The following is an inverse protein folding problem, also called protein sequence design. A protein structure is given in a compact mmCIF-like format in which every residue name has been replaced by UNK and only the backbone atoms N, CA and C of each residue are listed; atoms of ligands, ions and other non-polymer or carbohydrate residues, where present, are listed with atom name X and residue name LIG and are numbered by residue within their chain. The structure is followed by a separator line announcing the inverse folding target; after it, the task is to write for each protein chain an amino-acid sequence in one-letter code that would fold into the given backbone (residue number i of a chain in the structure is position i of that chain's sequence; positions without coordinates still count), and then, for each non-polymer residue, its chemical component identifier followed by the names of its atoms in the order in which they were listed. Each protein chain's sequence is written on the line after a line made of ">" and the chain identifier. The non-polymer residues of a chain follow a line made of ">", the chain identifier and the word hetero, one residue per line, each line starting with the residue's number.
data_IF_044753079705
#
_entry.id   IF_044753079705
#
_cell.length_a   1.000
_cell.length_b   1.000
_cell.length_c   1.000
_cell.angle_alpha   90.00
_cell.angle_beta   90.00
_cell.angle_gamma   90.00
#
_symmetry.space_group_name_H-M   'P 1'
#
loop_
_entity.id
_entity.type
_entity.pdbx_description
1 polymer ?
#
# COMPACT_ATOMS: atom_id res chain seq x y z
N UNK A 1 3.42 -37.33 -9.80
CA UNK A 1 4.15 -36.37 -8.85
C UNK A 1 5.05 -35.12 -9.48
N UNK A 2 4.10 -33.76 -9.01
CA UNK A 2 4.74 -32.57 -9.05
C UNK A 2 4.07 -31.65 -8.06
N UNK A 3 4.71 -31.81 -6.85
CA UNK A 3 4.84 -31.16 -5.58
C UNK A 3 4.63 -29.46 -6.00
N UNK A 4 3.37 -28.94 -6.58
CA UNK A 4 3.30 -27.58 -6.07
C UNK A 4 3.75 -26.43 -4.95
N UNK A 5 4.81 -26.67 -5.00
CA UNK A 5 5.56 -25.47 -3.77
C UNK A 5 3.77 -24.94 -3.44
N UNK A 6 4.41 -25.24 -1.86
CA UNK A 6 3.32 -24.51 -0.84
C UNK A 6 3.41 -22.98 -0.92
N UNK A 7 2.92 -22.14 -1.31
CA UNK A 7 2.88 -20.89 -0.81
C UNK A 7 2.47 -20.60 0.89
N UNK A 8 3.12 -19.43 1.49
CA UNK A 8 3.29 -20.12 2.66
C UNK A 8 1.74 -19.68 3.50
N UNK A 9 1.15 -20.33 4.36
CA UNK A 9 -0.18 -19.98 4.61
C UNK A 9 -0.29 -19.27 5.64
N UNK A 10 0.71 -18.67 5.60
CA UNK A 10 0.82 -17.54 6.78
C UNK A 10 1.58 -15.92 6.73
N UNK A 11 1.52 -15.91 5.13
CA UNK A 11 1.88 -14.32 4.93
C UNK A 11 0.37 -13.90 4.81
N UNK A 12 0.35 -13.02 5.38
CA UNK A 12 -1.15 -11.84 5.16
C UNK A 12 -0.12 -11.36 4.36
N UNK A 13 -0.77 -11.20 2.51
CA UNK A 13 -0.03 -10.02 1.58
C UNK A 13 -1.08 -9.58 1.80
N UNK A 14 -1.08 -8.05 2.23
CA UNK A 14 -1.64 -6.81 2.02
C UNK A 14 -1.68 -6.86 0.56
N UNK A 15 -3.22 -6.49 0.06
CA UNK A 15 -3.71 -6.20 -1.56
C UNK A 15 -2.83 -4.83 -1.86
N UNK A 16 -1.96 -5.52 -2.74
CA UNK A 16 -1.34 -4.32 -3.32
C UNK A 16 -1.81 -2.93 -3.90
N UNK A 17 -3.21 -3.19 -4.08
CA UNK A 17 -4.17 -1.69 -4.18
C UNK A 17 -4.28 -0.69 -3.41
N UNK A 18 -4.39 -1.16 -2.09
CA UNK A 18 -4.80 -1.02 -1.00
C UNK A 18 -3.45 -0.37 -0.20
N UNK A 19 -2.44 -0.85 -0.45
CA UNK A 19 -1.37 -0.28 -0.18
C UNK A 19 -0.82 1.06 -0.74
N UNK A 20 -1.00 0.86 -1.86
CA UNK A 20 -0.85 2.32 -2.97
C UNK A 20 -1.99 3.12 -2.35
N UNK A 21 -3.19 2.86 -2.28
CA UNK A 21 -4.08 3.81 -1.07
C UNK A 21 -3.32 4.21 -0.31
N UNK A 22 -3.32 3.77 0.92
CA UNK A 22 -2.58 3.93 1.60
C UNK A 22 -1.48 5.00 1.94
N UNK A 23 -0.16 4.73 1.15
CA UNK A 23 0.78 5.27 0.14
C UNK A 23 0.12 6.64 -0.12
N UNK A 24 -0.39 6.97 -1.08
CA UNK A 24 -1.11 8.16 -1.56
C UNK A 24 -1.88 9.23 -0.69
N UNK A 25 -2.68 8.15 0.34
CA UNK A 25 -2.91 9.33 1.47
C UNK A 25 -1.65 9.67 2.59
N UNK A 26 -1.11 8.59 2.88
CA UNK A 26 -0.12 9.33 4.01
C UNK A 26 0.77 9.77 3.33
N UNK A 27 1.46 9.88 2.09
CA UNK A 27 2.45 10.88 0.88
C UNK A 27 1.79 12.67 0.90
N UNK A 28 0.64 12.40 0.31
CA UNK A 28 -0.53 13.16 0.05
C UNK A 28 -0.71 14.63 1.60
N UNK A 29 -1.55 13.65 1.83
CA UNK A 29 -2.15 14.19 3.51
C UNK A 29 -3.57 14.14 2.81
N UNK A 30 -4.01 13.75 2.28
CA UNK A 30 -5.40 14.45 1.73
C UNK A 30 -5.99 13.65 0.75
N UNK A 31 -7.07 12.64 1.46
CA UNK A 31 -7.68 11.71 0.70
C UNK A 31 -8.52 11.89 -0.20
N UNK A 32 -8.66 13.30 -0.72
CA UNK A 32 -9.27 14.03 -2.15
C UNK A 32 -8.31 13.78 -2.98
N UNK A 33 -7.44 14.47 -2.47
CA UNK A 33 -5.94 14.73 -3.81
C UNK A 33 -5.71 12.71 -4.31
N UNK A 34 -5.74 12.06 -3.09
CA UNK A 34 -4.95 10.57 -3.40
C UNK A 34 -6.14 9.78 -4.50
N UNK A 35 -7.68 10.29 -3.87
CA UNK A 35 -8.53 9.28 -4.98
C UNK A 35 -8.67 10.26 -6.27
N UNK A 36 -8.05 11.86 -6.43
CA UNK A 36 -7.70 12.34 -8.01
C UNK A 36 -6.65 11.47 -8.85
N UNK A 37 -5.55 11.36 -7.99
CA UNK A 37 -4.34 10.38 -8.61
C UNK A 37 -4.47 9.20 -8.94
N UNK A 38 -5.53 8.63 -8.25
CA UNK A 38 -6.11 7.05 -8.96
C UNK A 38 -7.13 6.94 -9.37
N UNK A 39 -7.63 8.18 -9.83
CA UNK A 39 -9.08 8.19 -10.65
C UNK A 39 -10.53 7.82 -10.32
N UNK A 40 -10.45 7.80 -8.72
CA UNK A 40 -11.81 7.13 -8.00
C UNK A 40 -12.14 7.96 -7.02
N UNK A 41 -13.31 7.44 -6.98
CA UNK A 41 -14.23 8.14 -5.98
C UNK A 41 -13.37 8.06 -4.41
N UNK A 42 -13.39 8.94 -3.50
CA UNK A 42 -13.23 9.22 -1.79
C UNK A 42 -13.94 8.06 -1.29
N UNK A 43 -14.83 7.58 -1.38
CA UNK A 43 -14.97 6.21 -0.64
C UNK A 43 -14.44 5.32 -1.48
N UNK A 44 -14.48 4.85 -2.36
CA UNK A 44 -13.60 3.74 -3.26
C UNK A 44 -12.43 4.02 -2.81
N UNK A 45 -11.30 4.67 -2.29
CA UNK A 45 -10.57 4.75 -1.71
C UNK A 45 -10.56 4.91 0.03
N UNK A 46 -11.10 4.70 0.26
CA UNK A 46 -11.67 4.86 2.30
C UNK A 46 -11.94 3.56 2.65
N UNK A 47 -12.55 2.67 1.57
CA UNK A 47 -12.95 1.24 2.22
C UNK A 47 -11.53 0.18 2.11
N UNK A 48 -11.16 0.45 1.28
CA UNK A 48 -9.29 -0.87 0.71
C UNK A 48 -9.11 -0.43 2.50
N UNK A 49 -8.41 1.00 2.87
CA UNK A 49 -7.96 1.45 4.06
C UNK A 49 -8.51 0.83 5.66
N UNK A 50 -9.88 1.39 5.64
CA UNK A 50 -10.48 0.67 6.61
C UNK A 50 -10.73 -0.59 6.89
N UNK A 51 -10.63 -1.37 5.99
CA UNK A 51 -10.48 -2.91 6.27
C UNK A 51 -9.01 -3.64 5.79
N UNK A 52 -7.86 -2.68 5.61
CA UNK A 52 -6.50 -3.13 5.68
C UNK A 52 -6.36 -2.51 7.94
N UNK A 53 -6.92 -1.39 7.89
CA UNK A 53 -7.05 -1.25 9.83
C UNK A 53 -7.00 -2.43 10.53
N UNK A 54 -8.88 -3.13 9.69
CA UNK A 54 -8.93 -4.57 10.29
C UNK A 54 -8.29 -5.45 10.04
N UNK A 55 -7.66 -5.35 9.26
CA UNK A 55 -6.76 -6.71 9.00
C UNK A 55 -6.03 -6.75 9.64
N UNK A 56 -4.93 -5.72 9.71
CA UNK A 56 -3.81 -5.21 10.75
C UNK A 56 -3.94 -5.09 12.20
N UNK A 57 -5.53 -4.73 12.76
CA UNK A 57 -5.50 -4.81 14.10
C UNK A 57 -5.62 -3.34 14.85
N UNK A 58 -4.95 -2.58 13.69
CA UNK A 58 -4.46 -1.00 14.09
C UNK A 58 -4.84 -0.02 13.71
N UNK A 59 -5.19 1.24 14.32
CA UNK A 59 -5.85 2.19 13.30
C UNK A 59 -4.26 3.10 12.55
N UNK A 60 -4.22 3.38 11.16
CA UNK A 60 -3.55 3.90 10.48
C UNK A 60 -3.43 5.32 10.27
N UNK A 61 -4.49 5.99 10.32
CA UNK A 61 -4.89 7.15 10.75
C UNK A 61 -5.34 7.82 11.97
N UNK A 62 -5.26 8.81 12.04
CA UNK A 62 -5.77 9.48 13.35
C UNK A 62 -6.88 10.47 13.31
N UNK A 63 -7.85 9.80 13.66
CA UNK A 63 -9.44 9.99 14.22
C UNK A 63 -9.42 11.38 15.10
N UNK A 64 -10.73 11.97 14.21
CA UNK A 64 -11.14 13.41 14.67
C UNK A 64 -10.13 15.15 14.91
N UNK A 65 -9.15 14.96 14.46
CA UNK A 65 -8.33 15.77 13.95
C UNK A 65 -8.91 17.05 13.22
N UNK A 66 -7.69 18.05 13.49
CA UNK A 66 -7.85 19.14 12.15
C UNK A 66 -7.31 18.63 10.87
N UNK A 67 -6.78 17.37 10.73
CA UNK A 67 -6.18 17.08 9.60
C UNK A 67 -6.73 15.35 10.08
N UNK A 68 -7.69 14.64 9.10
CA UNK A 68 -8.36 13.34 9.53
C UNK A 68 -6.91 12.53 8.60
N UNK A 69 -5.90 12.70 8.23
CA UNK A 69 -5.03 12.35 7.31
C UNK A 69 -3.46 11.79 7.97
N UNK A 70 -3.40 12.27 9.52
CA UNK A 70 -2.19 12.61 10.08
C UNK A 70 -2.18 10.94 10.36
N UNK A 71 -0.77 10.63 10.54
CA UNK A 71 -0.51 9.14 10.51
C UNK A 71 -0.43 9.36 11.78
N UNK A 72 -0.90 7.80 12.68
CA UNK A 72 -0.57 7.20 13.98
C UNK A 72 1.32 6.82 13.19
N UNK A 73 1.45 6.24 15.04
CA UNK A 73 3.15 5.45 15.04
C UNK A 73 2.97 4.45 13.93
N UNK A 74 1.67 3.10 14.41
CA UNK A 74 1.82 1.95 13.49
C UNK A 74 1.40 2.54 11.72
N UNK A 75 1.27 3.93 11.62
CA UNK A 75 0.84 4.27 9.91
C UNK A 75 2.57 4.49 9.44
N UNK A 76 3.25 5.07 10.43
CA UNK A 76 4.75 5.80 10.25
C UNK A 76 5.19 4.72 10.27
N UNK A 77 5.42 3.41 10.55
CA UNK A 77 5.74 1.91 10.58
C UNK A 77 5.53 1.54 8.85
N UNK A 78 4.44 1.41 8.80
CA UNK A 78 3.46 1.01 7.70
C UNK A 78 4.32 1.77 6.47
N UNK A 79 4.16 3.26 6.38
CA UNK A 79 4.87 3.86 5.28
C UNK A 79 5.87 3.28 5.11
N UNK A 80 7.08 3.41 6.03
CA UNK A 80 8.49 2.80 6.04
C UNK A 80 8.58 1.88 5.40
N UNK A 81 7.71 0.66 5.42
CA UNK A 81 7.57 -0.79 4.87
C UNK A 81 7.36 -0.58 3.60
N UNK A 82 5.95 0.11 3.46
CA UNK A 82 5.41 0.23 1.87
C UNK A 82 6.43 0.83 0.86
N UNK A 83 7.18 1.95 1.35
CA UNK A 83 8.31 2.87 0.38
C UNK A 83 9.25 1.47 0.48
N UNK A 84 9.98 0.79 1.38
CA UNK A 84 10.76 -0.19 1.07
C UNK A 84 9.99 -1.15 -0.07
N UNK A 85 9.18 -1.40 -0.12
CA UNK A 85 8.63 -2.54 -0.89
C UNK A 85 8.20 -1.72 -2.65
N UNK A 86 7.71 -0.64 -2.50
CA UNK A 86 7.55 -0.62 -3.98
C UNK A 86 9.07 -0.18 -4.62
N UNK A 87 9.90 0.24 -3.30
CA UNK A 87 11.51 0.37 -4.50
C UNK A 87 11.92 -0.66 -4.64
N UNK A 88 11.84 -1.61 -3.76
CA UNK A 88 12.13 -3.14 -4.41
C UNK A 88 10.98 -3.68 -5.69
N UNK A 89 9.86 -3.49 -5.83
CA UNK A 89 9.04 -3.94 -6.80
C UNK A 89 9.59 -2.79 -8.30
N UNK A 90 10.15 -1.47 -8.27
CA UNK A 90 10.46 -0.65 -9.42
C UNK A 90 12.10 -1.39 -9.63
N UNK A 91 12.74 -1.62 -8.89
CA UNK A 91 14.18 -2.48 -8.75
C UNK A 91 14.15 -3.68 -9.59
N UNK A 92 13.06 -4.37 -9.46
CA UNK A 92 12.98 -5.94 -10.17
C UNK A 92 12.63 -5.39 -11.71
N UNK A 93 11.31 -4.33 -11.72
CA UNK A 93 11.28 -3.81 -13.41
C UNK A 93 12.38 -3.89 -13.68
N UNK A 94 13.03 -2.85 -13.18
CA UNK A 94 14.46 -2.31 -13.56
C UNK A 94 15.56 -3.41 -14.45
N UNK A 95 15.75 -4.39 -13.01
CA UNK A 95 16.23 -5.30 -13.56
C UNK A 95 16.48 -6.18 -14.73
N UNK A 96 14.74 -6.45 -14.76
CA UNK A 96 14.14 -7.39 -15.94
C UNK A 96 14.12 -6.98 -17.14
N UNK A 97 14.01 -5.48 -17.08
CA UNK A 97 14.17 -4.52 -18.65
C UNK A 97 15.46 -4.49 -18.67
N UNK A 98 16.44 -4.40 -18.20
CA UNK A 98 17.82 -4.16 -18.21
C UNK A 98 18.30 -5.74 -18.87
N UNK A 99 17.55 -6.95 -18.57
CA UNK A 99 17.81 -8.75 -18.89
C UNK A 99 17.28 -8.53 -20.42
N UNK A 100 16.49 -7.70 -20.78
CA UNK A 100 15.80 -7.40 -22.67
C UNK A 100 16.98 -7.71 -23.03
N UNK A 101 17.87 -8.41 -24.11
CA UNK A 101 18.87 -8.13 -25.12
C UNK A 101 17.72 -6.91 -26.25
N UNK A 102 18.27 -5.92 -26.28
CA UNK A 102 18.01 -5.46 -27.79
C UNK A 102 18.15 -6.03 -28.73
N UNK A 103 16.65 -6.24 -29.17
CA UNK A 103 16.62 -6.75 -31.01
C UNK A 103 16.36 -5.83 -31.47
#
# INVERSE_FOLDING_TARGET
>A
MTTVSRFPQSSRLCDTRTLVCFYLVATLGSYRQAAQCLSITVPALSAPLRQLESELGVVLFVRGGRRQTELTEAGAVLLTHVESVFRQLDDLCIAVQADRPFR
#
